data_IF_293563881322
#
_entry.id   IF_293563881322
#
_cell.length_a   1.000
_cell.length_b   1.000
_cell.length_c   1.000
_cell.angle_alpha   90.00
_cell.angle_beta   90.00
_cell.angle_gamma   90.00
#
_symmetry.space_group_name_H-M   'P 1'
#
loop_
_entity.id
_entity.type
_entity.pdbx_description
1 polymer ?
#
# COMPACT_ATOMS: atom_id res chain seq x y z
N UNK A 1 17.11 3.75 -33.11
CA UNK A 1 16.00 2.60 -33.25
C UNK A 1 14.46 2.65 -32.39
N UNK A 2 13.83 3.03 -33.43
CA UNK A 2 12.38 2.88 -33.26
C UNK A 2 11.57 2.48 -31.88
N UNK A 3 10.95 3.13 -30.98
CA UNK A 3 10.19 2.82 -29.82
C UNK A 3 9.30 2.79 -30.27
N UNK A 4 8.76 1.58 -30.65
CA UNK A 4 6.67 1.88 -30.96
C UNK A 4 6.05 2.03 -29.83
N UNK A 5 5.71 3.69 -30.08
CA UNK A 5 4.86 3.62 -28.44
C UNK A 5 3.33 2.55 -28.86
N UNK A 6 3.29 2.19 -28.08
CA UNK A 6 2.30 1.00 -27.61
C UNK A 6 1.31 2.11 -27.47
N UNK A 7 0.18 1.64 -28.75
CA UNK A 7 -1.29 2.58 -28.36
C UNK A 7 -1.93 1.90 -27.43
N UNK A 8 -1.84 2.47 -26.16
CA UNK A 8 -2.45 2.21 -25.13
C UNK A 8 -3.98 2.19 -25.50
N UNK A 9 -4.54 1.15 -25.39
CA UNK A 9 -6.13 0.85 -25.86
C UNK A 9 -6.85 2.11 -25.08
N UNK A 10 -8.47 2.24 -25.30
CA UNK A 10 -8.94 3.06 -24.79
C UNK A 10 -9.46 2.97 -23.69
N UNK A 11 -9.51 1.64 -23.30
CA UNK A 11 -9.91 0.65 -21.80
C UNK A 11 -8.55 1.29 -20.47
N UNK A 12 -7.47 0.96 -21.42
CA UNK A 12 -6.38 1.31 -20.60
C UNK A 12 -6.33 3.10 -20.08
N UNK A 13 -6.69 3.76 -21.17
CA UNK A 13 -7.07 5.15 -20.77
C UNK A 13 -7.72 5.88 -19.80
N UNK A 14 -8.88 4.63 -20.50
CA UNK A 14 -9.70 5.55 -19.68
C UNK A 14 -9.78 5.16 -17.91
N UNK A 15 -9.39 4.03 -17.46
CA UNK A 15 -8.82 3.57 -16.06
C UNK A 15 -7.46 4.58 -15.80
N UNK A 16 -6.19 5.13 -16.58
CA UNK A 16 -5.39 5.53 -16.11
C UNK A 16 -5.97 7.00 -15.88
N UNK A 17 -6.94 7.67 -16.60
CA UNK A 17 -7.67 9.05 -16.30
C UNK A 17 -8.29 8.90 -15.43
N UNK A 18 -9.24 7.75 -14.90
CA UNK A 18 -9.84 7.58 -13.77
C UNK A 18 -8.79 7.60 -12.26
N UNK A 19 -7.91 7.03 -12.61
CA UNK A 19 -6.91 6.62 -11.38
C UNK A 19 -5.99 7.63 -11.29
N UNK A 20 -5.56 8.47 -12.07
CA UNK A 20 -4.50 9.70 -12.18
C UNK A 20 -5.87 10.87 -11.57
N UNK A 21 -7.29 11.02 -11.74
CA UNK A 21 -7.75 11.58 -11.60
C UNK A 21 -7.98 11.79 -9.80
N UNK A 22 -9.01 10.59 -9.68
CA UNK A 22 -8.94 10.48 -8.43
C UNK A 22 -7.62 10.49 -7.35
N UNK A 23 -7.17 10.02 -7.57
CA UNK A 23 -5.93 9.84 -6.86
C UNK A 23 -5.02 11.57 -6.59
N UNK A 24 -5.90 12.68 -7.66
CA UNK A 24 -5.11 13.74 -7.08
C UNK A 24 -5.70 14.43 -6.48
N UNK A 25 -7.54 14.24 -7.09
CA UNK A 25 -8.57 14.91 -5.96
C UNK A 25 -8.54 14.70 -4.44
N UNK A 26 -8.02 13.27 -4.48
CA UNK A 26 -8.16 12.92 -2.76
C UNK A 26 -7.16 13.25 -2.46
N UNK A 27 -5.54 13.39 -2.66
CA UNK A 27 -4.45 14.22 -2.42
C UNK A 27 -4.63 15.20 -2.37
N UNK A 28 -5.23 16.12 -3.11
CA UNK A 28 -5.71 17.97 -2.92
C UNK A 28 -6.85 17.91 -2.17
N UNK A 29 -7.45 16.96 -1.33
CA UNK A 29 -8.33 17.44 -0.40
C UNK A 29 -7.45 16.82 0.91
N UNK A 30 -6.74 15.77 1.06
CA UNK A 30 -5.63 15.56 2.18
C UNK A 30 -4.74 16.71 2.69
N UNK A 31 -4.59 17.33 1.63
CA UNK A 31 -3.25 18.37 1.63
C UNK A 31 -4.04 19.64 2.34
N UNK A 32 -4.98 19.87 1.97
CA UNK A 32 -6.08 21.14 2.07
C UNK A 32 -6.67 21.13 3.43
N UNK A 33 -6.78 19.79 4.00
CA UNK A 33 -7.22 20.15 5.51
C UNK A 33 -6.17 20.03 6.23
N UNK A 34 -7.01 21.04 7.48
CA UNK A 34 -5.98 21.52 8.73
C UNK A 34 -5.02 20.70 9.32
N UNK A 35 -4.62 19.66 8.76
CA UNK A 35 -3.70 19.04 9.21
C UNK A 35 -1.74 19.34 8.36
N UNK A 36 -1.32 19.64 9.76
CA UNK A 36 0.08 19.59 8.99
C UNK A 36 0.80 18.29 8.17
N UNK A 37 1.36 18.52 7.26
CA UNK A 37 1.78 17.15 6.23
C UNK A 37 1.38 16.00 7.03
N UNK A 38 0.46 15.63 6.51
CA UNK A 38 0.65 13.79 6.86
C UNK A 38 0.76 13.07 7.08
N UNK A 39 2.53 12.84 6.36
CA UNK A 39 3.29 11.91 6.04
C UNK A 39 4.92 11.88 6.67
N UNK A 40 4.62 12.73 7.93
CA UNK A 40 6.09 12.87 8.88
C UNK A 40 6.21 11.65 9.22
N UNK A 41 4.89 10.39 9.09
CA UNK A 41 5.53 8.90 9.89
C UNK A 41 6.50 8.11 8.85
N UNK A 42 6.08 8.66 7.72
CA UNK A 42 6.66 7.69 5.93
C UNK A 42 8.52 8.18 6.27
N UNK A 43 8.74 9.29 6.18
CA UNK A 43 10.14 9.80 6.12
C UNK A 43 10.78 10.12 7.64
N UNK A 44 11.98 9.44 8.32
CA UNK A 44 12.40 9.65 9.41
C UNK A 44 13.02 10.91 8.68
N UNK A 45 12.87 11.92 9.86
CA UNK A 45 13.77 13.05 10.02
C UNK A 45 13.87 12.94 11.78
N UNK A 46 15.16 13.04 12.06
CA UNK A 46 16.25 13.54 12.46
C UNK A 46 17.50 13.77 12.17
N UNK A 47 17.96 15.12 11.84
CA UNK A 47 19.38 15.84 11.76
C UNK A 47 19.60 16.12 12.82
N UNK A 48 19.69 15.68 14.06
CA UNK A 48 20.58 16.34 15.32
C UNK A 48 21.50 16.55 14.64
N UNK A 49 22.52 18.12 14.63
CA UNK A 49 23.86 18.32 15.00
C UNK A 49 24.05 17.91 16.86
N UNK A 50 25.12 17.24 16.43
CA UNK A 50 25.43 17.15 17.85
C UNK A 50 26.77 17.63 18.27
N UNK A 51 26.42 18.57 19.06
CA UNK A 51 27.59 19.28 19.90
C UNK A 51 28.98 18.51 19.99
N UNK A 52 30.16 19.14 19.46
CA UNK A 52 31.05 18.43 19.79
C UNK A 52 31.48 18.28 21.11
N UNK A 53 32.22 16.84 21.16
CA UNK A 53 32.73 16.24 22.45
C UNK A 53 34.25 16.28 22.00
N UNK A 54 34.91 16.62 23.28
CA UNK A 54 36.56 15.57 23.49
C UNK A 54 36.94 14.62 22.72
N UNK A 55 37.60 14.43 21.69
CA UNK A 55 37.79 12.95 21.11
C UNK A 55 36.94 13.00 19.93
N UNK A 56 36.07 13.79 19.72
CA UNK A 56 35.51 13.94 18.20
C UNK A 56 36.38 13.90 16.89
N UNK A 57 36.07 13.44 15.35
CA UNK A 57 37.14 13.74 14.78
C UNK A 57 36.73 15.22 14.08
N UNK A 58 37.45 16.20 13.77
CA UNK A 58 37.43 17.31 13.50
C UNK A 58 37.08 17.31 12.18
N UNK A 59 37.60 16.47 11.33
CA UNK A 59 37.40 16.44 9.84
C UNK A 59 35.39 16.58 9.63
N UNK A 60 34.78 16.06 10.38
CA UNK A 60 33.12 16.35 10.54
C UNK A 60 32.11 17.73 10.89
N UNK A 61 33.49 18.68 10.78
CA UNK A 61 32.95 20.04 12.02
C UNK A 61 32.25 20.97 10.99
N UNK A 62 30.94 21.06 11.36
CA UNK A 62 30.41 22.15 10.49
C UNK A 62 30.85 23.08 10.42
N UNK A 63 31.73 23.70 9.69
CA UNK A 63 32.03 24.85 9.52
C UNK A 63 30.85 26.18 9.34
N UNK A 64 29.98 26.16 8.83
CA UNK A 64 29.15 27.14 8.87
C UNK A 64 28.31 27.12 9.79
N UNK A 65 27.96 26.27 10.54
CA UNK A 65 26.89 26.55 11.55
C UNK A 65 27.76 27.32 13.04
N UNK A 66 29.27 26.67 13.08
CA UNK A 66 30.36 27.19 13.63
C UNK A 66 30.28 28.96 13.11
N UNK A 67 30.39 29.16 11.98
CA UNK A 67 31.14 30.73 11.37
C UNK A 67 29.46 31.20 12.29
N UNK A 68 28.15 30.85 12.50
CA UNK A 68 26.89 31.46 12.39
C UNK A 68 26.66 31.41 14.43
N UNK A 69 26.85 30.55 14.85
CA UNK A 69 26.70 29.97 16.46
C UNK A 69 28.15 30.64 17.45
N UNK A 70 28.88 30.62 17.18
CA UNK A 70 30.23 29.90 17.54
C UNK A 70 30.03 28.91 18.33
N UNK A 71 29.43 27.97 18.09
CA UNK A 71 29.77 26.32 18.91
C UNK A 71 30.26 25.71 17.74
N UNK A 72 31.08 24.50 18.29
CA UNK A 72 31.24 23.23 17.46
C UNK A 72 30.10 22.20 17.43
N UNK A 73 29.89 22.47 16.26
CA UNK A 73 28.66 21.55 16.13
C UNK A 73 28.97 20.60 14.87
N UNK A 74 29.45 19.20 14.77
CA UNK A 74 29.62 18.24 14.19
C UNK A 74 28.45 17.82 13.08
N UNK A 75 28.63 17.86 11.86
CA UNK A 75 27.94 17.00 10.44
C UNK A 75 28.11 15.71 10.92
N UNK A 76 26.64 15.05 11.19
CA UNK A 76 26.52 13.50 11.33
C UNK A 76 25.99 13.86 9.76
N UNK A 77 26.63 12.64 8.99
CA UNK A 77 26.46 12.56 7.72
C UNK A 77 24.62 12.24 7.65
N UNK A 78 23.89 12.46 7.09
CA UNK A 78 23.00 11.85 7.00
C UNK A 78 22.41 11.02 6.16
N UNK A 79 22.70 9.73 6.54
CA UNK A 79 22.33 9.19 5.61
C UNK A 79 20.61 9.52 5.30
N UNK A 80 20.55 10.04 4.62
CA UNK A 80 19.56 9.76 3.65
C UNK A 80 19.50 8.51 3.28
N UNK A 81 18.64 7.90 4.29
CA UNK A 81 17.96 6.70 3.76
C UNK A 81 16.92 7.38 3.13
N UNK A 82 16.61 7.81 1.70
CA UNK A 82 15.27 8.03 1.07
C UNK A 82 14.99 6.28 0.68
N UNK A 83 13.86 6.34 1.89
CA UNK A 83 13.19 4.94 2.97
C UNK A 83 12.54 4.79 1.30
N UNK A 84 12.46 3.25 0.86
CA UNK A 84 12.42 3.03 -0.27
C UNK A 84 11.28 2.38 -0.43
N UNK A 85 10.00 2.90 -0.36
CA UNK A 85 8.53 2.29 -0.45
C UNK A 85 8.36 1.78 -1.85
N UNK A 86 8.04 0.24 -1.52
CA UNK A 86 7.40 -0.87 -2.70
C UNK A 86 6.19 -0.83 -2.19
N UNK A 87 4.97 -0.73 -3.44
CA UNK A 87 3.77 -0.71 -4.07
C UNK A 87 3.35 -2.29 -4.18
N UNK A 88 3.00 -3.02 -3.29
CA UNK A 88 2.65 -4.32 -4.11
C UNK A 88 1.02 -4.68 -4.58
N UNK A 89 0.80 -4.47 -5.85
CA UNK A 89 -0.45 -4.07 -5.69
C UNK A 89 -1.02 -5.60 -6.85
N UNK A 90 -2.24 -6.28 -5.56
CA UNK A 90 -2.63 -7.40 -6.67
C UNK A 90 -3.58 -8.07 -7.90
N UNK A 91 -2.99 -8.21 -8.86
CA UNK A 91 -3.58 -8.16 -10.31
C UNK A 91 -4.31 -9.73 -10.54
N UNK A 92 -4.53 -10.71 -9.88
CA UNK A 92 -5.59 -11.91 -9.36
C UNK A 92 -6.98 -11.56 -10.39
N UNK A 93 -7.36 -12.55 -10.31
CA UNK A 93 -8.59 -12.34 -11.63
C UNK A 93 -10.23 -12.13 -10.05
N UNK A 94 -10.17 -12.47 -9.16
CA UNK A 94 -10.62 -12.33 -7.96
C UNK A 94 -10.63 -10.39 -7.27
N UNK A 95 -9.63 -9.94 -7.63
CA UNK A 95 -9.81 -8.59 -7.65
C UNK A 95 -10.11 -7.86 -8.80
N UNK A 96 -10.36 -8.54 -9.89
CA UNK A 96 -11.63 -7.93 -11.05
C UNK A 96 -13.12 -7.70 -10.46
N UNK A 97 -13.37 -8.55 -8.95
CA UNK A 97 -14.84 -8.40 -8.51
C UNK A 97 -14.93 -6.60 -8.31
N UNK A 98 -16.38 -6.04 -8.67
CA UNK A 98 -16.97 -4.84 -7.96
C UNK A 98 -18.64 -5.25 -7.91
N UNK A 99 -19.43 -4.54 -6.84
CA UNK A 99 -20.66 -5.03 -6.62
C UNK A 99 -21.27 -2.99 -7.38
N UNK A 100 -22.51 -2.99 -7.91
CA UNK A 100 -22.67 -1.49 -8.44
C UNK A 100 -22.74 -1.02 -6.90
N UNK A 101 -22.67 -0.93 -5.74
CA UNK A 101 -22.79 -0.30 -4.65
C UNK A 101 -22.46 0.88 -4.57
N UNK A 102 -21.47 1.51 -5.47
CA UNK A 102 -21.29 2.75 -5.17
C UNK A 102 -22.02 4.18 -5.00
N UNK A 103 -22.11 4.73 -3.87
CA UNK A 103 -23.71 5.72 -3.65
C UNK A 103 -23.91 6.36 -4.11
N UNK A 104 -22.69 6.90 -4.28
CA UNK A 104 -22.30 8.39 -5.14
C UNK A 104 -22.43 8.24 -6.90
N UNK A 105 -22.40 7.25 -7.24
CA UNK A 105 -21.81 7.44 -8.82
C UNK A 105 -22.29 6.32 -9.30
N UNK A 106 -23.68 5.48 -9.42
CA UNK A 106 -24.70 4.48 -10.14
C UNK A 106 -23.77 4.07 -11.44
N UNK A 107 -23.27 5.01 -12.22
CA UNK A 107 -22.83 4.68 -13.37
C UNK A 107 -21.39 4.24 -13.33
N UNK A 108 -20.75 3.93 -12.22
CA UNK A 108 -19.26 3.22 -12.06
C UNK A 108 -19.12 2.04 -11.52
N UNK A 109 -19.45 1.01 -11.86
CA UNK A 109 -18.36 -0.33 -11.37
C UNK A 109 -17.21 -0.20 -11.28
N UNK A 110 -16.87 0.23 -9.98
CA UNK A 110 -15.16 -0.27 -9.25
C UNK A 110 -14.88 -1.11 -9.03
N UNK A 111 -14.11 -1.86 -9.24
CA UNK A 111 -13.41 -3.23 -8.69
C UNK A 111 -12.48 -3.10 -7.63
N UNK A 112 -12.48 -4.02 -7.01
CA UNK A 112 -11.10 -4.16 -5.59
C UNK A 112 -10.16 -3.52 -6.42
N UNK A 113 -9.72 -4.39 -7.69
CA UNK A 113 -8.31 -3.76 -8.04
C UNK A 113 -8.96 -2.27 -8.73
N UNK A 114 -9.46 -1.26 -8.84
CA UNK A 114 -9.56 -0.22 -9.21
C UNK A 114 -9.61 0.54 -7.98
N UNK A 115 -10.31 0.22 -6.66
CA UNK A 115 -10.14 1.41 -5.39
C UNK A 115 -8.83 0.26 -4.94
N UNK A 116 -8.07 -0.48 -4.49
CA UNK A 116 -6.85 -0.91 -4.89
C UNK A 116 -5.52 -0.12 -5.45
N UNK A 117 -5.58 0.00 -6.63
CA UNK A 117 -4.97 0.84 -7.14
C UNK A 117 -4.83 2.52 -7.32
N UNK A 118 -6.29 2.98 -6.88
CA UNK A 118 -5.95 4.45 -7.07
C UNK A 118 -5.45 4.35 -5.54
N UNK A 119 -5.83 3.43 -4.57
CA UNK A 119 -5.03 3.72 -3.31
C UNK A 119 -3.92 3.31 -3.19
N UNK A 120 -2.87 2.58 -3.98
CA UNK A 120 -1.67 2.72 -4.58
C UNK A 120 -0.80 4.28 -4.82
N UNK A 121 -2.13 5.09 -6.34
CA UNK A 121 -1.25 5.89 -7.16
C UNK A 121 -1.74 7.18 -5.52
N UNK A 122 -2.98 7.21 -5.14
CA UNK A 122 -2.78 7.98 -3.93
C UNK A 122 -1.61 8.24 -3.08
N UNK A 123 -0.98 7.21 -2.35
CA UNK A 123 0.06 6.71 -1.67
C UNK A 123 1.76 7.23 -2.35
N UNK A 124 1.29 6.59 -3.82
CA UNK A 124 2.57 6.88 -5.13
C UNK A 124 2.92 8.30 -5.30
N UNK A 125 1.71 9.10 -4.80
CA UNK A 125 1.53 10.72 -5.38
C UNK A 125 2.43 11.17 -4.41
N UNK A 126 1.49 11.21 -2.70
CA UNK A 126 2.14 11.34 -1.89
C UNK A 126 3.65 11.34 -1.40
N UNK A 127 4.38 9.90 -1.53
CA UNK A 127 5.25 9.79 -1.25
C UNK A 127 6.54 10.62 -1.82
N UNK A 128 5.98 10.63 -3.24
CA UNK A 128 6.57 11.29 -5.20
C UNK A 128 7.09 12.63 -4.19
N UNK A 129 5.68 13.22 -3.80
CA UNK A 129 6.20 15.06 -3.56
C UNK A 129 7.04 14.93 -2.15
N UNK A 130 6.77 14.29 -1.10
CA UNK A 130 8.04 14.38 -0.01
C UNK A 130 9.38 14.03 -0.75
N UNK A 131 9.96 13.37 -2.15
CA UNK A 131 10.64 13.01 -2.05
C UNK A 131 11.32 11.42 -2.18
N UNK A 132 10.59 10.95 -1.67
CA UNK A 132 10.47 9.41 -1.67
C UNK A 132 10.73 8.26 -2.26
N UNK A 133 11.31 7.27 -2.31
CA UNK A 133 11.83 6.57 -3.21
C UNK A 133 10.86 5.28 -3.33
N UNK A 134 9.75 5.58 -4.52
CA UNK A 134 8.78 4.43 -4.53
C UNK A 134 8.97 3.99 -5.87
N UNK A 135 8.75 2.17 -5.49
CA UNK A 135 8.84 1.36 -6.53
C UNK A 135 7.07 0.61 -6.54
N UNK A 136 7.33 -0.23 -7.51
CA UNK A 136 5.53 -1.23 -7.71
C UNK A 136 6.18 -2.35 -8.19
N UNK A 137 5.09 -3.19 -7.63
CA UNK A 137 5.26 -5.08 -8.01
C UNK A 137 3.73 -5.30 -7.92
N UNK A 138 3.16 -4.83 -9.71
CA UNK A 138 2.16 -6.22 -10.02
C UNK A 138 2.15 -7.61 -9.64
N UNK A 139 1.40 -7.94 -9.17
CA UNK A 139 1.27 -9.52 -9.01
C UNK A 139 0.19 -9.74 -9.45
N UNK A 140 0.61 -11.36 -10.16
CA UNK A 140 -0.50 -12.18 -10.70
C UNK A 140 0.19 -13.47 -10.53
N UNK A 141 -0.48 -15.04 -9.79
CA UNK A 141 0.18 -15.83 -9.76
C UNK A 141 1.63 -15.70 -9.12
N UNK A 142 2.77 -16.58 -9.94
CA UNK A 142 3.74 -16.05 -9.47
C UNK A 142 5.04 -14.93 -10.25
N UNK A 143 3.96 -14.29 -10.85
CA UNK A 143 4.61 -13.48 -12.00
C UNK A 143 4.47 -12.09 -11.30
N UNK A 144 5.84 -11.51 -10.75
CA UNK A 144 6.20 -9.76 -10.36
C UNK A 144 6.63 -9.24 -11.32
N UNK A 145 6.14 -8.20 -11.95
CA UNK A 145 6.05 -7.13 -13.03
C UNK A 145 6.63 -6.26 -11.94
N UNK A 146 7.87 -5.62 -11.90
CA UNK A 146 8.52 -4.86 -10.71
C UNK A 146 9.10 -3.68 -11.31
N UNK A 147 8.82 -2.66 -11.27
CA UNK A 147 9.76 -1.14 -11.03
C UNK A 147 10.32 -0.67 -10.08
N UNK A 148 11.69 -0.34 -9.78
CA UNK A 148 12.23 -0.33 -9.08
C UNK A 148 12.22 1.17 -8.35
N UNK A 149 12.49 1.07 -6.87
CA UNK A 149 12.43 2.36 -6.13
C UNK A 149 13.39 3.59 -6.64
N UNK A 150 12.03 4.63 -7.23
CA UNK A 150 13.14 6.12 -7.61
C UNK A 150 12.40 7.08 -6.86
N UNK A 151 12.89 8.04 -6.81
CA UNK A 151 12.34 9.39 -6.44
C UNK A 151 12.13 10.34 -7.74
N UNK A 152 12.45 9.85 -9.27
CA UNK A 152 12.53 10.80 -10.76
C UNK A 152 10.66 10.94 -10.48
N UNK A 153 10.32 12.14 -11.05
CA UNK A 153 9.37 12.94 -11.29
C UNK A 153 8.29 11.84 -12.02
N UNK A 154 8.98 11.19 -13.16
CA UNK A 154 8.36 10.40 -13.97
C UNK A 154 8.12 9.31 -13.38
N UNK A 155 8.32 9.05 -12.31
CA UNK A 155 8.60 7.53 -11.44
C UNK A 155 6.92 7.31 -11.53
N UNK A 156 6.20 8.50 -11.30
CA UNK A 156 4.59 8.50 -10.90
C UNK A 156 3.78 7.96 -11.79
N UNK A 157 4.28 9.03 -13.12
CA UNK A 157 3.58 8.41 -14.44
C UNK A 157 3.89 7.43 -14.75
N UNK A 158 5.14 6.75 -14.57
CA UNK A 158 5.14 4.94 -14.76
C UNK A 158 4.22 4.17 -14.10
N UNK A 159 4.42 4.50 -12.80
CA UNK A 159 3.29 3.81 -11.76
C UNK A 159 1.77 4.05 -12.21
N UNK A 160 1.11 5.09 -12.38
CA UNK A 160 -0.25 5.31 -13.01
C UNK A 160 -0.18 4.64 -14.23
N UNK A 161 0.60 4.47 -15.10
CA UNK A 161 0.26 3.84 -16.70
C UNK A 161 0.65 2.12 -16.28
N UNK A 162 1.22 1.56 -15.37
CA UNK A 162 1.00 0.46 -14.72
C UNK A 162 -0.16 0.19 -14.56
N UNK A 163 -0.55 0.90 -12.92
CA UNK A 163 -1.67 0.62 -12.37
C UNK A 163 -3.05 0.45 -13.47
N UNK A 164 -3.26 1.13 -14.69
CA UNK A 164 -4.15 1.54 -15.48
C UNK A 164 -3.88 -0.09 -16.71
N UNK A 165 -3.28 -1.06 -16.48
CA UNK A 165 -3.36 -2.25 -17.51
C UNK A 165 -4.30 -2.87 -16.73
N UNK A 166 -5.12 -3.00 -14.97
CA UNK A 166 -5.85 -3.64 -14.83
C UNK A 166 -5.24 -4.97 -14.31
N UNK A 167 -6.17 -5.96 -13.74
CA UNK A 167 -6.25 -7.14 -12.92
C UNK A 167 -5.89 -8.10 -13.99
N UNK A 168 -5.76 -9.25 -14.21
CA UNK A 168 -5.24 -10.40 -15.15
C UNK A 168 -6.50 -10.95 -14.84
N UNK A 169 -6.08 -12.65 -15.47
CA UNK A 169 -6.96 -13.80 -15.04
C UNK A 169 -6.52 -14.81 -14.70
N UNK A 170 -5.20 -14.46 -14.01
CA UNK A 170 -4.51 -15.98 -13.26
C UNK A 170 -4.52 -15.53 -11.93
N UNK A 171 -4.47 -16.87 -11.16
CA UNK A 171 -4.77 -17.06 -9.81
C UNK A 171 -3.97 -15.85 -8.68
N UNK A 172 -4.28 -15.81 -7.40
CA UNK A 172 -3.17 -15.52 -6.71
C UNK A 172 -1.76 -16.05 -6.05
N UNK A 173 -0.69 -16.26 -6.02
CA UNK A 173 0.19 -17.00 -5.05
C UNK A 173 1.29 -16.02 -4.34
N UNK A 174 0.48 -15.33 -2.79
CA UNK A 174 1.25 -14.09 -2.10
C UNK A 174 2.32 -14.85 -1.60
N UNK A 175 2.10 -15.64 -0.88
CA UNK A 175 3.13 -16.12 -0.07
C UNK A 175 4.52 -16.70 -0.39
N UNK A 176 4.35 -17.64 -1.90
CA UNK A 176 5.83 -17.94 -2.31
C UNK A 176 6.38 -16.32 -3.10
N UNK A 177 5.51 -15.48 -3.21
CA UNK A 177 6.23 -14.49 -3.85
C UNK A 177 6.65 -13.26 -2.83
N UNK A 178 6.02 -13.40 -1.41
CA UNK A 178 6.51 -12.38 -0.87
C UNK A 178 8.22 -13.15 0.09
N UNK A 179 7.93 -14.28 0.06
CA UNK A 179 9.78 -14.86 0.37
C UNK A 179 10.58 -14.24 -0.63
N UNK A 180 10.14 -14.71 -2.19
CA UNK A 180 11.22 -14.41 -3.09
C UNK A 180 11.43 -12.85 -3.08
N UNK A 181 10.44 -11.92 -2.71
CA UNK A 181 10.30 -10.20 -2.37
C UNK A 181 11.65 -9.90 -1.89
N UNK A 182 11.56 -10.62 -0.55
CA UNK A 182 11.99 -10.41 0.63
C UNK A 182 13.98 -10.69 0.26
N UNK A 183 13.92 -12.09 -0.65
CA UNK A 183 15.04 -12.23 -0.87
C UNK A 183 15.82 -11.22 -1.64
N UNK A 184 15.36 -10.64 -2.65
CA UNK A 184 15.78 -9.82 -3.65
C UNK A 184 15.77 -8.22 -3.33
N UNK A 185 15.20 -7.91 -1.89
CA UNK A 185 15.28 -6.62 -1.96
C UNK A 185 16.35 -6.35 -0.63
N UNK A 186 17.49 -5.16 -1.04
CA UNK A 186 18.65 -4.78 -0.28
C UNK A 186 18.71 -4.06 0.92
N UNK A 187 17.74 -3.38 0.68
CA UNK A 187 17.93 -2.11 1.66
C UNK A 187 15.96 -2.36 2.40
N UNK A 188 16.17 -1.97 3.92
CA UNK A 188 15.16 -1.66 4.52
C UNK A 188 14.11 -1.05 4.08
N UNK A 189 13.00 -0.82 4.34
CA UNK A 189 11.55 0.45 3.72
C UNK A 189 10.64 -0.38 3.86
N UNK A 190 9.60 0.22 3.55
CA UNK A 190 7.91 0.25 3.82
C UNK A 190 7.56 -0.81 2.46
N UNK A 191 6.96 -1.99 2.79
CA UNK A 191 6.27 -2.66 1.83
C UNK A 191 4.71 -2.41 2.05
N UNK A 192 4.29 -1.72 0.77
CA UNK A 192 2.58 -1.47 0.94
C UNK A 192 1.68 -2.46 0.21
N UNK A 193 1.07 -3.38 0.65
CA UNK A 193 0.19 -4.82 -0.09
C UNK A 193 -1.22 -4.35 0.43
N UNK A 194 -1.76 -4.33 -1.75
CA UNK A 194 -3.05 -4.01 -1.65
C UNK A 194 -3.63 -5.31 -1.89
N UNK A 195 -4.41 -6.51 -2.05
CA UNK A 195 -4.70 -7.02 -1.87
C UNK A 195 -6.12 -7.61 -1.15
N UNK A 196 -7.16 -8.72 -1.92
CA UNK A 196 -8.15 -9.21 -1.23
C UNK A 196 -7.86 -10.63 -0.61
N UNK A 197 -6.27 -11.08 -0.14
CA UNK A 197 -5.85 -11.95 0.49
C UNK A 197 -6.27 -12.72 0.50
N UNK A 198 -7.14 -13.71 -0.71
CA UNK A 198 -7.78 -14.51 -1.15
C UNK A 198 -6.95 -15.85 -1.41
N UNK A 199 -5.87 -16.22 -0.69
CA UNK A 199 -4.96 -16.88 -0.84
C UNK A 199 -4.72 -17.90 0.69
N UNK A 200 -3.39 -18.91 0.78
CA UNK A 200 -3.53 -19.46 2.23
C UNK A 200 -2.83 -18.69 2.98
N UNK A 201 -3.16 -18.34 4.08
CA UNK A 201 -2.73 -17.59 5.08
C UNK A 201 -1.58 -18.13 5.93
N UNK A 202 -1.59 -19.44 6.37
CA UNK A 202 0.07 -19.69 6.48
C UNK A 202 1.20 -18.98 5.91
N UNK A 203 1.29 -19.37 4.13
CA UNK A 203 1.94 -19.00 3.99
C UNK A 203 2.42 -17.80 3.65
N UNK A 204 1.41 -16.94 3.47
CA UNK A 204 1.28 -15.43 2.95
C UNK A 204 1.83 -15.21 4.35
N UNK A 205 1.39 -15.48 5.42
CA UNK A 205 2.15 -14.77 7.33
C UNK A 205 3.37 -15.27 7.45
N UNK A 206 3.68 -16.68 6.52
CA UNK A 206 5.33 -16.64 6.65
C UNK A 206 6.43 -15.68 5.91
N UNK A 207 5.62 -15.27 4.65
CA UNK A 207 6.20 -14.18 3.97
C UNK A 207 6.14 -13.03 4.58
N UNK A 208 5.08 -12.44 5.22
CA UNK A 208 4.74 -11.16 5.79
C UNK A 208 5.91 -11.53 7.10
N UNK A 209 6.42 -12.56 7.63
CA UNK A 209 7.40 -12.43 8.66
C UNK A 209 8.56 -12.64 8.30
N UNK A 210 9.09 -12.76 6.93
CA UNK A 210 9.86 -12.97 6.47
C UNK A 210 10.57 -11.30 6.07
N UNK A 211 9.51 -10.94 5.54
CA UNK A 211 9.73 -9.21 5.71
C UNK A 211 10.17 -8.71 6.75
N UNK A 212 9.29 -8.49 7.55
CA UNK A 212 9.75 -8.27 9.09
C UNK A 212 11.05 -8.40 9.56
N UNK A 213 11.44 -9.87 8.99
CA UNK A 213 13.01 -10.02 9.92
C UNK A 213 13.97 -9.45 9.11
N UNK A 214 14.12 -9.16 7.68
CA UNK A 214 14.51 -8.58 6.83
C UNK A 214 14.54 -7.16 7.38
N UNK A 215 13.32 -6.40 8.18
CA UNK A 215 13.82 -5.43 8.96
C UNK A 215 13.25 -4.24 8.03
N UNK A 216 11.76 -4.42 7.18
CA UNK A 216 11.01 -4.00 6.38
C UNK A 216 9.92 -3.91 7.68
N UNK A 217 9.25 -2.23 7.15
CA UNK A 217 8.17 -2.48 7.54
C UNK A 217 6.78 -2.80 6.61
N UNK A 218 5.92 -3.21 7.55
CA UNK A 218 4.83 -3.85 6.09
C UNK A 218 3.50 -3.24 6.53
N UNK A 219 2.55 -2.57 5.76
CA UNK A 219 1.16 -2.62 5.85
C UNK A 219 0.62 -3.52 4.88
N UNK A 220 -0.78 -3.63 5.20
CA UNK A 220 -1.34 -4.59 4.13
C UNK A 220 -3.15 -3.57 4.37
N UNK A 221 -3.06 -3.74 3.06
CA UNK A 221 -4.79 -3.16 3.01
C UNK A 221 -5.35 -4.36 2.23
N UNK A 222 -6.18 -4.71 2.77
CA UNK A 222 -7.06 -5.98 2.80
C UNK A 222 -8.56 -5.37 1.78
N UNK A 223 -8.48 -5.41 0.49
CA UNK A 223 -9.89 -4.57 -0.82
C UNK A 223 -10.84 -6.09 -0.34
N UNK A 224 -11.98 -5.72 -0.24
CA UNK A 224 -13.14 -6.06 0.15
C UNK A 224 -14.30 -5.25 -0.36
N UNK A 225 -15.44 -5.70 -0.92
CA UNK A 225 -16.41 -5.60 -1.67
C UNK A 225 -17.31 -5.86 -0.08
N UNK A 226 -18.93 -4.92 -0.93
CA UNK A 226 -19.45 -5.24 -0.13
C UNK A 226 -20.22 -6.03 -0.38
N UNK A 227 -20.54 -6.99 -1.49
CA UNK A 227 -21.07 -7.97 -1.86
C UNK A 227 -20.66 -9.36 -0.81
N UNK A 228 -19.22 -9.23 -0.88
CA UNK A 228 -18.35 -10.65 -0.39
C UNK A 228 -18.78 -10.12 1.87
N UNK A 229 -18.64 -8.81 2.23
CA UNK A 229 -18.74 -8.50 3.49
C UNK A 229 -20.14 -8.83 3.95
N UNK A 230 -21.44 -8.40 3.27
CA UNK A 230 -22.55 -8.42 3.21
C UNK A 230 -23.13 -9.90 3.19
N UNK A 231 -22.94 -10.37 2.00
CA UNK A 231 -23.60 -11.56 1.29
C UNK A 231 -25.21 -11.12 0.60
N UNK A 232 -26.04 -9.95 0.24
CA UNK A 232 -26.95 -9.49 0.30
C UNK A 232 -27.97 -10.24 -0.92
N UNK A 233 -26.91 -11.28 -0.84
CA UNK A 233 -28.33 -12.30 -2.45
C UNK A 233 -28.97 -12.90 -1.59
N UNK A 234 -30.67 -12.48 -2.50
CA UNK A 234 -31.93 -13.06 -2.04
C UNK A 234 -32.09 -13.78 -2.85
N UNK A 235 -31.82 -13.90 -3.94
CA UNK A 235 -32.43 -14.73 -5.00
C UNK A 235 -31.68 -15.93 -5.40
N UNK A 236 -32.26 -17.30 -6.11
CA UNK A 236 -31.27 -18.14 -6.52
C UNK A 236 -29.75 -17.72 -7.54
N UNK A 237 -29.00 -17.85 -6.96
CA UNK A 237 -28.03 -17.17 -7.70
C UNK A 237 -26.69 -18.23 -8.33
N UNK A 238 -26.11 -18.11 -8.75
CA UNK A 238 -24.86 -19.24 -9.59
C UNK A 238 -23.54 -18.29 -9.39
N UNK A 239 -22.91 -19.06 -8.37
CA UNK A 239 -21.93 -18.10 -7.98
C UNK A 239 -20.90 -18.65 -9.11
N UNK A 240 -19.97 -18.09 -9.20
CA UNK A 240 -18.83 -18.64 -10.07
C UNK A 240 -17.38 -18.22 -9.45
N UNK A 241 -16.12 -19.46 -9.29
CA UNK A 241 -15.41 -19.72 -9.00
C UNK A 241 -14.75 -18.52 -9.92
N UNK A 242 -13.60 -17.21 -9.33
CA UNK A 242 -12.80 -16.78 -10.01
C UNK A 242 -10.98 -16.94 -10.60
N UNK A 243 -11.18 -18.19 -9.85
CA UNK A 243 -9.12 -18.40 -9.60
C UNK A 243 -9.35 -20.10 -9.96
N UNK A 244 -10.37 -20.70 -10.73
CA UNK A 244 -10.56 -21.97 -11.04
C UNK A 244 -11.46 -22.76 -10.22
N UNK A 245 -12.23 -22.43 -9.38
CA UNK A 245 -12.99 -22.67 -8.07
C UNK A 245 -14.43 -23.69 -8.69
N UNK A 246 -15.29 -24.11 -8.35
CA UNK A 246 -16.21 -24.75 -9.10
C UNK A 246 -17.48 -23.61 -8.80
N UNK A 247 -17.98 -23.80 -10.18
CA UNK A 247 -19.50 -23.22 -10.09
C UNK A 247 -20.63 -23.85 -8.72
N UNK A 248 -21.21 -22.81 -8.23
CA UNK A 248 -22.22 -23.21 -7.04
C UNK A 248 -23.77 -23.00 -7.69
N UNK A 249 -24.37 -23.59 -7.57
CA UNK A 249 -26.03 -23.44 -7.76
C UNK A 249 -26.41 -23.50 -6.74
N UNK A 250 -26.98 -22.48 -5.89
CA UNK A 250 -27.78 -22.60 -4.17
C UNK A 250 -28.59 -21.52 -4.14
N UNK A 251 -29.47 -21.87 -2.97
CA UNK A 251 -30.21 -20.77 -2.44
C UNK A 251 -29.35 -19.90 -1.64
N UNK A 252 -28.72 -19.15 -1.44
CA UNK A 252 -28.29 -18.06 -1.13
C UNK A 252 -28.84 -17.70 0.38
N UNK A 253 -29.76 -17.58 0.52
CA UNK A 253 -30.25 -17.79 1.55
C UNK A 253 -30.09 -18.48 2.91
N UNK A 254 -30.20 -19.93 2.61
CA UNK A 254 -29.51 -21.08 3.36
C UNK A 254 -27.34 -20.88 3.41
N UNK A 255 -27.08 -20.05 2.86
CA UNK A 255 -25.79 -20.27 2.76
C UNK A 255 -25.36 -18.73 3.60
N UNK A 256 -25.69 -18.41 3.42
CA UNK A 256 -25.38 -16.41 3.56
C UNK A 256 -25.12 -16.82 5.46
N UNK A 257 -25.70 -17.25 6.44
CA UNK A 257 -24.96 -17.54 7.67
C UNK A 257 -23.45 -18.44 7.88
N UNK A 258 -23.68 -19.51 7.04
CA UNK A 258 -22.31 -20.37 7.00
C UNK A 258 -21.10 -19.27 6.42
N UNK A 259 -21.58 -18.91 5.32
CA UNK A 259 -20.73 -17.88 4.84
C UNK A 259 -19.84 -16.64 5.72
N UNK A 260 -20.77 -15.89 6.37
CA UNK A 260 -20.74 -15.16 7.16
C UNK A 260 -20.16 -15.67 8.23
N UNK A 261 -19.75 -16.63 8.98
CA UNK A 261 -18.97 -17.16 9.99
C UNK A 261 -17.87 -17.19 9.42
N UNK A 262 -17.84 -18.09 8.10
CA UNK A 262 -16.22 -18.49 7.81
C UNK A 262 -15.43 -17.28 7.58
N UNK A 263 -15.99 -16.33 6.88
CA UNK A 263 -15.66 -14.94 6.38
C UNK A 263 -14.93 -13.87 8.07
N UNK A 264 -15.95 -13.79 8.81
CA UNK A 264 -15.42 -13.65 9.87
C UNK A 264 -14.32 -14.35 10.77
N UNK A 265 -14.15 -15.58 10.62
CA UNK A 265 -12.70 -16.46 11.26
C UNK A 265 -12.10 -15.84 10.38
N UNK A 266 -12.21 -15.93 8.90
CA UNK A 266 -10.91 -15.65 8.05
C UNK A 266 -10.31 -14.18 8.39
N UNK A 267 -10.85 -13.05 8.63
CA UNK A 267 -10.86 -11.39 8.99
C UNK A 267 -9.85 -11.61 10.14
N UNK A 268 -10.49 -12.33 10.99
CA UNK A 268 -9.76 -12.91 12.27
C UNK A 268 -8.34 -13.22 12.56
N UNK A 269 -8.83 -14.11 11.85
CA UNK A 269 -7.20 -14.91 11.34
C UNK A 269 -6.15 -13.95 10.68
N UNK A 270 -6.69 -13.32 9.90
CA UNK A 270 -5.41 -12.12 9.49
C UNK A 270 -5.23 -11.21 10.41
N UNK A 271 -6.25 -10.24 10.90
CA UNK A 271 -5.95 -9.49 11.53
C UNK A 271 -5.27 -9.51 13.18
N UNK A 272 -5.26 -10.93 14.22
CA UNK A 272 -4.36 -11.66 14.63
C UNK A 272 -3.19 -12.07 14.35
N UNK A 273 -3.25 -12.93 13.21
CA UNK A 273 -1.98 -12.49 12.59
C UNK A 273 -0.86 -11.52 12.10
N UNK A 274 -1.16 -10.77 11.47
CA UNK A 274 -0.43 -9.54 11.13
C UNK A 274 -0.28 -8.77 12.58
N UNK A 275 -1.00 -8.71 13.40
CA UNK A 275 -0.96 -7.81 14.49
C UNK A 275 0.58 -8.64 15.67
N UNK A 276 0.60 -9.64 15.95
CA UNK A 276 1.33 -10.35 16.34
C UNK A 276 2.71 -9.99 15.84
N UNK A 277 3.05 -9.33 14.47
CA UNK A 277 4.10 -9.59 13.41
C UNK A 277 4.67 -7.58 13.30
N UNK A 278 3.31 -7.01 14.23
CA UNK A 278 3.99 -5.19 13.84
C UNK A 278 3.24 -5.34 12.49
N UNK A 279 2.45 -5.57 11.71
CA UNK A 279 2.14 -5.64 10.43
C UNK A 279 0.62 -4.48 10.30
N UNK A 280 0.85 -3.34 10.00
CA UNK A 280 -0.09 -2.48 10.14
C UNK A 280 -1.34 -3.01 8.83
N UNK A 281 -2.85 -2.99 9.86
CA UNK A 281 -3.79 -3.94 8.54
C UNK A 281 -4.78 -2.84 8.19
N UNK A 282 -5.31 -2.65 7.50
CA UNK A 282 -6.03 -1.77 6.76
C UNK A 282 -7.43 -2.76 5.93
N UNK A 283 -8.69 -2.86 5.99
CA UNK A 283 -9.84 -3.22 5.57
C UNK A 283 -10.16 -1.58 4.48
N UNK A 284 -10.25 -2.07 3.55
CA UNK A 284 -10.74 -1.04 2.08
C UNK A 284 -11.52 -1.89 1.52
N UNK A 285 -12.70 -0.99 2.61
CA UNK A 285 -14.02 -1.59 1.88
C UNK A 285 -14.40 -0.71 0.51
N UNK A 286 -14.83 -1.28 -0.76
CA UNK A 286 -15.14 -1.01 -2.04
C UNK A 286 -15.89 0.15 -2.02
N UNK A 287 -17.11 0.44 -0.91
CA UNK A 287 -17.87 1.36 -1.02
C UNK A 287 -17.64 2.50 -0.03
N UNK A 288 -16.25 2.56 0.38
CA UNK A 288 -16.01 4.10 1.31
C UNK A 288 -15.42 4.75 0.48
N UNK A 289 -15.38 6.34 0.93
CA UNK A 289 -14.46 6.91 0.82
C UNK A 289 -13.23 6.98 1.07
N UNK A 290 -11.93 6.87 -0.12
CA UNK A 290 -10.11 6.40 0.03
C UNK A 290 -9.79 7.32 0.67
N UNK A 291 -9.94 8.46 0.86
CA UNK A 291 -9.73 9.63 1.09
C UNK A 291 -9.96 10.43 2.53
N UNK A 292 -11.02 9.48 3.06
CA UNK A 292 -11.49 9.54 4.61
C UNK A 292 -10.57 8.41 5.38
N UNK A 293 -10.19 7.05 4.69
CA UNK A 293 -9.75 6.09 5.05
C UNK A 293 -8.32 6.32 5.54
N UNK A 294 -7.61 6.70 4.59
CA UNK A 294 -5.96 7.32 4.37
C UNK A 294 -5.91 8.12 5.12
N UNK A 295 -6.75 9.21 5.35
CA UNK A 295 -7.18 9.92 5.71
C UNK A 295 -6.20 10.05 7.07
N UNK A 296 -7.18 8.84 7.99
CA UNK A 296 -7.52 8.44 9.17
C UNK A 296 -6.17 7.30 9.54
N UNK A 297 -5.91 6.46 8.85
CA UNK A 297 -4.63 5.57 8.80
C UNK A 297 -3.49 6.79 9.06
N UNK A 298 -3.14 7.61 7.93
CA UNK A 298 -1.34 8.60 8.13
C UNK A 298 -1.79 9.56 8.93
N UNK A 299 -2.79 9.98 10.14
CA UNK A 299 -2.96 10.51 11.10
C UNK A 299 -2.81 9.83 12.50
N UNK A 300 -2.85 8.83 12.28
CA UNK A 300 -2.76 7.77 13.70
C UNK A 300 -1.60 7.33 13.52
N UNK A 301 -0.73 6.96 12.43
CA UNK A 301 0.41 6.77 12.43
C UNK A 301 1.51 7.74 12.46
N UNK A 302 1.29 8.95 12.31
CA UNK A 302 1.65 10.07 12.65
C UNK A 302 1.86 10.24 14.28
N UNK A 303 0.71 9.88 14.82
CA UNK A 303 0.65 10.01 16.64
C UNK A 303 1.40 9.03 17.21
N UNK A 304 1.37 7.88 16.35
CA UNK A 304 2.24 6.60 16.96
C UNK A 304 3.70 7.19 16.61
N UNK A 305 4.15 7.21 15.73
CA UNK A 305 5.52 8.34 16.01
C UNK A 305 6.25 9.06 16.26
N UNK A 306 4.87 10.02 16.80
CA UNK A 306 5.59 10.81 18.03
C UNK A 306 5.93 10.39 19.38
N UNK A 307 5.73 9.30 19.81
CA UNK A 307 5.59 8.20 20.75
C UNK A 307 6.84 7.30 20.96
N UNK A 308 7.63 7.69 20.16
CA UNK A 308 8.89 6.83 20.07
C UNK A 308 10.04 6.75 21.20
N UNK A 309 11.01 6.17 21.53
CA UNK A 309 11.11 5.42 22.65
C UNK A 309 12.45 6.54 23.59
N UNK A 310 11.67 7.07 24.11
CA UNK A 310 12.01 8.64 24.79
C UNK A 310 11.14 9.34 25.42
N UNK A 311 9.93 9.23 25.35
CA UNK A 311 9.09 9.53 26.73
C UNK A 311 8.49 8.35 27.68
N UNK A 312 8.97 7.93 28.18
CA UNK A 312 8.97 7.79 29.83
C UNK A 312 9.99 8.41 30.73
N UNK A 313 9.56 10.04 30.98
CA UNK A 313 10.24 10.82 32.05
C UNK A 313 9.69 10.74 33.22
N UNK A 314 10.23 9.93 34.60
CA UNK A 314 9.83 10.10 36.11
C UNK A 314 8.06 9.88 36.13
#
# INVERSE_FOLDING_TARGET
MSQTRQYLDANTLARLRLVEVDARMIVEGLLSGRHRSPMRGFSVEFAEHREYSPGDDLRRLDWKVLARTERLHLKQYEQETNLACWLLVDASESMSYGSQAWKNEPSRIRTKYDHGATACAVLAHLLQREGDAVGLGLFADLSLHRLSPSSRISQLETILELLSRGSGKASTRLGPLLHEFADRIPRRGIVMIFSDLLDNTGEVLEGMRHLRHAGHEVVVFHVLDPDELEFPFQDPTLFRGLEGEATLDTDPVSLRQGYLENLGRFLEEWKSGLKKMDVDYLLLRTDELLGNILASYLAGRHARGRKGPGSMST
#
